data_IF_260006287800
#
_entry.id   IF_260006287800
#
_cell.length_a   1.000
_cell.length_b   1.000
_cell.length_c   1.000
_cell.angle_alpha   90.00
_cell.angle_beta   90.00
_cell.angle_gamma   90.00
#
_symmetry.space_group_name_H-M   'P 1'
#
loop_
_entity.id
_entity.type
_entity.pdbx_description
1 polymer ?
#
# COMPACT_ATOMS: atom_id res chain seq x y z
N UNK A 1 -8.38 39.53 -4.75
CA UNK A 1 -9.69 39.43 -3.97
C UNK A 1 -9.90 40.83 -3.85
N UNK A 2 -9.26 41.08 -2.40
CA UNK A 2 -9.28 42.84 -1.89
C UNK A 2 -9.84 44.15 -2.62
N UNK A 3 -8.33 43.95 -3.77
CA UNK A 3 -8.89 45.12 -4.73
C UNK A 3 -10.15 44.99 -5.79
N UNK A 4 -10.36 43.97 -6.01
CA UNK A 4 -12.14 43.82 -6.79
C UNK A 4 -13.28 44.10 -5.88
N UNK A 5 -13.22 43.85 -4.29
CA UNK A 5 -13.98 43.96 -3.26
C UNK A 5 -14.51 45.36 -3.33
N UNK A 6 -13.24 46.27 -3.09
CA UNK A 6 -12.80 47.71 -3.04
C UNK A 6 -13.36 48.13 -4.35
N UNK A 7 -13.07 47.88 -5.79
CA UNK A 7 -13.55 48.04 -7.02
C UNK A 7 -15.38 48.16 -6.77
N UNK A 8 -15.78 47.34 -5.88
CA UNK A 8 -17.72 46.79 -6.17
C UNK A 8 -18.01 45.93 -6.33
N UNK A 9 -17.37 44.84 -6.74
CA UNK A 9 -17.27 43.39 -7.47
C UNK A 9 -18.07 42.45 -5.87
N UNK A 10 -19.09 42.01 -6.22
CA UNK A 10 -20.17 41.15 -5.18
C UNK A 10 -19.23 40.01 -5.03
N UNK A 11 -18.89 39.01 -5.92
CA UNK A 11 -18.55 38.32 -5.93
C UNK A 11 -17.27 37.94 -6.88
N UNK A 12 -16.25 37.43 -6.54
CA UNK A 12 -14.96 37.25 -7.66
C UNK A 12 -14.76 35.35 -8.09
N UNK A 13 -15.06 35.56 -9.67
CA UNK A 13 -14.63 33.70 -10.11
C UNK A 13 -13.31 34.09 -11.02
N UNK A 14 -12.66 32.97 -10.04
CA UNK A 14 -11.23 33.33 -10.90
C UNK A 14 -11.39 31.55 -12.11
N UNK A 15 -10.74 32.41 -13.06
CA UNK A 15 -10.38 31.17 -13.97
C UNK A 15 -9.14 30.50 -14.04
N UNK A 16 -9.04 29.37 -13.69
CA UNK A 16 -7.37 28.80 -13.92
C UNK A 16 -6.81 28.95 -15.10
N UNK A 17 -5.20 29.30 -15.28
CA UNK A 17 -4.67 29.36 -16.39
C UNK A 17 -3.99 28.76 -16.88
N UNK A 18 -4.31 27.14 -15.49
CA UNK A 18 -3.73 25.99 -16.86
C UNK A 18 -4.64 24.60 -17.01
N UNK A 19 -4.79 24.09 -18.03
CA UNK A 19 -5.71 22.67 -17.68
C UNK A 19 -5.61 21.81 -16.58
N UNK A 20 -6.58 21.17 -16.14
CA UNK A 20 -6.86 20.44 -15.26
C UNK A 20 -7.83 20.80 -14.37
N UNK A 21 -8.22 20.14 -13.02
CA UNK A 21 -9.18 21.03 -12.25
C UNK A 21 -8.17 22.38 -11.44
N UNK A 22 -9.48 23.49 -10.77
CA UNK A 22 -8.99 24.14 -10.22
C UNK A 22 -8.74 23.66 -8.99
N UNK A 23 -7.41 24.56 -8.21
CA UNK A 23 -6.82 24.77 -7.53
C UNK A 23 -7.21 25.58 -5.75
N UNK A 24 -7.28 25.10 -4.84
CA UNK A 24 -7.40 25.74 -3.67
C UNK A 24 -6.82 27.49 -4.00
N UNK A 25 -7.91 28.18 -3.18
CA UNK A 25 -7.23 29.17 -3.17
C UNK A 25 -7.14 29.89 -1.77
N UNK A 26 -5.64 29.86 -1.55
CA UNK A 26 -4.91 29.89 -0.49
C UNK A 26 -4.88 31.55 0.18
N UNK A 27 -4.57 31.69 1.56
CA UNK A 27 -4.04 33.17 1.98
C UNK A 27 -5.76 33.66 3.13
N UNK A 28 -5.61 34.23 4.01
CA UNK A 28 -6.56 34.91 5.00
C UNK A 28 -6.42 36.29 5.17
N UNK A 29 -7.71 37.16 4.93
CA UNK A 29 -7.87 38.57 5.43
C UNK A 29 -9.17 38.39 5.42
N UNK A 30 -9.16 38.70 6.61
CA UNK A 30 -10.43 39.41 7.49
C UNK A 30 -11.24 39.95 6.78
N UNK A 31 -10.89 40.75 5.85
CA UNK A 31 -11.46 42.25 5.52
C UNK A 31 -11.87 42.32 4.49
N UNK A 32 -12.03 40.89 3.59
CA UNK A 32 -12.69 40.07 2.32
C UNK A 32 -13.88 39.61 2.66
N UNK A 33 -14.82 40.22 2.35
CA UNK A 33 -16.22 39.78 2.86
C UNK A 33 -17.15 39.66 1.86
N UNK A 34 -16.45 39.25 0.31
CA UNK A 34 -17.37 38.98 -1.14
C UNK A 34 -16.83 37.45 -1.39
N UNK A 35 -17.45 37.05 -1.22
CA UNK A 35 -16.93 35.26 -2.19
C UNK A 35 -15.89 35.32 -2.95
N UNK A 36 -15.34 34.49 -2.86
CA UNK A 36 -14.59 34.11 -4.82
C UNK A 36 -14.35 32.48 -4.82
N UNK A 37 -14.59 31.77 -5.84
CA UNK A 37 -14.27 30.66 -6.52
C UNK A 37 -13.31 30.40 -7.34
N UNK A 38 -12.59 29.35 -7.53
CA UNK A 38 -11.75 29.21 -8.76
C UNK A 38 -12.50 28.03 -9.37
N UNK A 39 -12.68 28.15 -11.00
CA UNK A 39 -13.24 27.40 -11.99
C UNK A 39 -12.00 27.23 -12.69
N UNK A 40 -11.68 25.57 -13.79
CA UNK A 40 -11.35 25.36 -14.46
C UNK A 40 -11.01 26.06 -15.73
N UNK A 41 -9.93 25.95 -16.27
CA UNK A 41 -10.12 26.71 -17.49
C UNK A 41 -10.91 26.61 -18.71
N UNK A 42 -10.96 24.87 -18.67
CA UNK A 42 -12.77 24.76 -19.89
C UNK A 42 -13.45 25.24 -19.56
N UNK A 43 -14.27 25.27 -18.24
CA UNK A 43 -15.76 25.84 -17.34
C UNK A 43 -15.23 27.45 -18.42
N UNK A 44 -14.26 28.59 -17.21
CA UNK A 44 -14.30 29.54 -17.23
C UNK A 44 -13.63 30.09 -18.75
N UNK A 45 -13.30 29.24 -20.19
CA UNK A 45 -13.01 30.11 -20.82
C UNK A 45 -14.34 30.51 -22.05
N UNK A 46 -15.61 29.61 -22.10
CA UNK A 46 -16.55 29.58 -22.41
C UNK A 46 -17.57 30.84 -21.89
N UNK A 47 -17.38 31.30 -20.29
CA UNK A 47 -17.67 32.24 -19.61
C UNK A 47 -17.27 33.67 -20.20
N UNK A 48 -15.86 33.17 -20.00
CA UNK A 48 -15.03 34.73 -20.45
C UNK A 48 -15.07 35.31 -22.07
N UNK A 49 -15.62 34.78 -22.91
CA UNK A 49 -15.82 34.40 -24.33
C UNK A 49 -17.39 35.31 -24.40
N UNK A 50 -18.23 35.00 -23.73
CA UNK A 50 -19.48 35.22 -23.50
C UNK A 50 -19.58 36.61 -23.20
N UNK A 51 -19.06 37.18 -22.27
CA UNK A 51 -18.60 38.23 -21.29
C UNK A 51 -18.07 39.35 -21.84
N UNK A 52 -16.69 39.06 -23.03
CA UNK A 52 -15.82 39.56 -23.59
C UNK A 52 -16.77 40.02 -25.23
N UNK A 53 -17.19 39.18 -25.54
CA UNK A 53 -18.54 39.41 -26.63
C UNK A 53 -19.76 39.88 -26.36
N UNK A 54 -19.93 40.53 -25.18
CA UNK A 54 -20.81 41.63 -24.80
C UNK A 54 -22.17 41.24 -24.06
N UNK A 55 -22.07 39.53 -23.75
CA UNK A 55 -23.64 38.84 -23.34
C UNK A 55 -23.03 38.90 -22.03
N UNK A 56 -24.47 39.44 -21.47
CA UNK A 56 -24.69 39.63 -19.71
C UNK A 56 -24.76 38.01 -19.63
N UNK A 57 -24.74 37.76 -18.52
CA UNK A 57 -24.15 36.33 -17.56
C UNK A 57 -25.16 37.00 -15.98
N UNK A 58 -25.80 35.81 -16.05
CA UNK A 58 -26.77 36.23 -14.09
C UNK A 58 -26.19 34.07 -13.71
N UNK A 59 -25.47 34.76 -12.87
CA UNK A 59 -24.96 33.39 -11.61
C UNK A 59 -25.44 33.38 -10.47
N UNK A 60 -25.50 33.02 -9.87
CA UNK A 60 -24.96 32.82 -8.05
C UNK A 60 -23.92 31.79 -7.67
N UNK A 61 -23.08 32.89 -7.21
CA UNK A 61 -22.22 32.20 -5.87
C UNK A 61 -22.27 32.45 -3.98
N UNK A 62 -22.87 31.17 -3.99
CA UNK A 62 -23.73 30.86 -2.40
C UNK A 62 -22.65 31.22 -1.52
N UNK A 63 -22.96 31.98 -0.60
CA UNK A 63 -21.94 32.22 0.53
C UNK A 63 -21.93 31.48 1.77
N UNK A 64 -22.95 30.36 2.18
CA UNK A 64 -23.58 29.68 2.96
C UNK A 64 -22.32 28.68 3.13
N UNK A 65 -21.96 28.13 1.56
CA UNK A 65 -21.01 27.02 1.83
C UNK A 65 -21.88 25.70 0.85
N UNK A 66 -23.62 25.88 0.78
CA UNK A 66 -24.64 24.49 0.99
C UNK A 66 -24.02 24.66 -0.93
N UNK A 67 -22.84 24.06 -1.15
CA UNK A 67 -22.96 23.33 -2.52
C UNK A 67 -22.99 22.01 -2.05
N UNK A 68 -24.44 21.64 -2.71
CA UNK A 68 -24.30 19.84 -3.21
C UNK A 68 -23.60 19.24 -4.04
N UNK A 69 -22.18 18.96 -2.97
CA UNK A 69 -20.93 18.50 -3.56
C UNK A 69 -19.30 18.80 -2.74
N UNK A 70 -19.84 19.37 -2.33
CA UNK A 70 -18.33 19.89 -1.58
C UNK A 70 -18.47 19.00 -0.22
N UNK A 71 -17.63 17.85 0.07
CA UNK A 71 -17.39 17.29 0.61
C UNK A 71 -16.00 17.16 2.02
N UNK A 72 -16.49 17.66 2.44
CA UNK A 72 -15.43 17.74 3.98
C UNK A 72 -14.32 16.69 3.94
N UNK A 73 -13.00 17.51 4.18
CA UNK A 73 -12.22 16.21 3.46
C UNK A 73 -11.18 15.61 4.96
N UNK A 74 -11.96 16.19 5.88
CA UNK A 74 -12.05 15.61 7.71
C UNK A 74 -12.25 14.75 7.81
N UNK A 75 -13.32 14.21 6.97
CA UNK A 75 -14.50 12.88 6.49
C UNK A 75 -13.87 11.60 5.86
N UNK A 76 -12.93 12.23 5.29
CA UNK A 76 -11.75 10.87 4.11
C UNK A 76 -11.27 10.12 5.47
N UNK A 77 -11.61 9.18 5.75
CA UNK A 77 -10.49 8.37 6.77
C UNK A 77 -9.19 8.41 6.47
N UNK A 78 -8.86 8.29 4.54
CA UNK A 78 -7.42 8.06 4.05
C UNK A 78 -6.81 9.47 4.73
N UNK A 79 -7.61 10.53 4.16
CA UNK A 79 -6.77 12.11 4.07
C UNK A 79 -6.70 12.31 6.04
N UNK A 80 -7.47 11.93 6.60
CA UNK A 80 -6.74 11.95 8.34
C UNK A 80 -6.20 11.24 8.55
N UNK A 81 -6.23 9.84 8.59
CA UNK A 81 -4.73 9.18 8.76
C UNK A 81 -3.49 9.70 8.45
N UNK A 82 -3.77 9.61 6.43
CA UNK A 82 -2.16 10.36 6.05
C UNK A 82 -1.98 11.57 7.12
N UNK A 83 -2.50 12.50 7.65
CA UNK A 83 -2.18 14.02 8.02
C UNK A 83 -1.86 13.26 9.04
N UNK A 84 -2.69 12.43 10.06
CA UNK A 84 -1.99 12.55 11.61
C UNK A 84 -0.27 11.53 11.23
N UNK A 85 -0.41 11.05 10.27
CA UNK A 85 0.66 9.84 9.75
C UNK A 85 2.02 10.98 9.52
N UNK A 86 1.94 12.21 9.10
CA UNK A 86 2.94 13.13 8.64
C UNK A 86 3.82 13.19 10.18
N UNK A 87 3.08 13.42 11.61
CA UNK A 87 2.79 13.99 12.58
C UNK A 87 4.15 12.55 12.98
N UNK A 88 3.51 11.14 12.88
CA UNK A 88 4.70 10.21 13.22
C UNK A 88 5.66 9.71 12.21
N UNK A 89 5.66 10.09 10.87
CA UNK A 89 6.95 9.80 10.04
C UNK A 89 7.96 11.42 10.72
N UNK A 90 7.59 12.27 10.91
CA UNK A 90 8.65 13.57 10.56
C UNK A 90 9.46 13.08 12.57
N UNK A 91 8.50 12.40 13.16
CA UNK A 91 8.87 12.11 14.98
C UNK A 91 9.65 10.71 14.64
N UNK A 92 9.39 10.25 14.23
CA UNK A 92 10.28 8.95 13.62
C UNK A 92 11.62 9.05 13.20
N UNK A 93 11.54 9.47 12.03
CA UNK A 93 13.20 9.59 11.25
C UNK A 93 13.49 11.03 11.90
N UNK A 94 14.85 10.52 12.72
CA UNK A 94 15.72 11.78 13.31
C UNK A 94 15.32 11.97 14.62
N UNK A 95 14.08 11.06 15.11
CA UNK A 95 14.00 11.41 16.45
C UNK A 95 12.52 12.66 16.97
N UNK A 96 12.33 12.87 17.59
CA UNK A 96 11.17 13.47 18.11
C UNK A 96 11.88 14.97 17.87
N UNK A 97 12.84 15.46 18.55
CA UNK A 97 13.94 16.92 18.63
C UNK A 97 14.21 17.30 17.27
N UNK A 98 13.86 16.10 16.55
CA UNK A 98 14.26 16.98 14.84
C UNK A 98 13.20 16.11 13.50
N UNK A 99 12.70 16.91 13.51
CA UNK A 99 11.21 16.67 12.96
C UNK A 99 11.15 17.42 11.00
N UNK A 100 12.77 18.03 11.12
CA UNK A 100 13.32 17.95 9.65
C UNK A 100 13.45 17.03 8.85
N UNK A 101 13.29 15.56 9.26
CA UNK A 101 14.67 14.77 7.90
C UNK A 101 13.75 14.30 7.03
N UNK A 102 12.74 15.09 6.59
CA UNK A 102 11.93 14.32 5.56
C UNK A 102 11.61 15.78 4.57
N UNK A 103 12.60 16.53 4.02
CA UNK A 103 12.74 17.86 3.47
C UNK A 103 13.80 17.46 2.10
N UNK A 104 14.19 16.32 1.50
CA UNK A 104 14.80 16.13 0.86
C UNK A 104 14.20 15.51 -1.13
N UNK A 105 14.90 15.56 -1.77
CA UNK A 105 14.20 15.26 -3.09
C UNK A 105 13.13 14.02 -2.86
N UNK A 106 13.73 13.02 -2.90
CA UNK A 106 13.67 11.81 -2.47
C UNK A 106 12.87 11.47 -1.33
N UNK A 107 12.31 12.26 -0.51
CA UNK A 107 11.43 12.48 0.69
C UNK A 107 10.46 11.67 0.52
N UNK A 108 9.81 10.57 1.85
CA UNK A 108 9.24 9.21 1.55
C UNK A 108 7.70 10.23 2.30
N UNK A 109 7.50 11.11 2.90
CA UNK A 109 6.94 11.45 4.22
C UNK A 109 4.90 11.31 3.44
N UNK A 110 5.19 11.84 2.25
CA UNK A 110 3.57 11.36 1.50
C UNK A 110 3.42 10.29 1.35
N UNK A 111 4.52 9.15 1.16
CA UNK A 111 4.33 7.85 1.34
C UNK A 111 4.13 7.21 2.31
N UNK A 112 4.84 7.16 2.85
CA UNK A 112 4.42 6.90 4.80
C UNK A 112 2.94 7.59 5.04
N UNK A 113 2.51 8.60 5.10
CA UNK A 113 1.13 8.89 4.92
C UNK A 113 0.03 7.80 3.86
N UNK A 114 0.22 8.08 3.11
CA UNK A 114 -0.36 7.15 1.95
C UNK A 114 -1.11 5.68 2.44
N UNK A 115 0.52 4.94 3.02
CA UNK A 115 0.70 3.99 3.06
C UNK A 115 0.11 3.58 4.33
N UNK A 116 -0.54 4.15 5.47
CA UNK A 116 -0.88 4.23 6.61
C UNK A 116 -2.62 4.31 6.41
N UNK A 117 -2.83 5.18 5.49
CA UNK A 117 -4.23 5.44 5.14
C UNK A 117 -4.65 4.30 4.39
N UNK A 118 -3.90 3.74 3.66
CA UNK A 118 -4.10 2.34 3.15
C UNK A 118 -4.32 1.00 4.15
N UNK A 119 -3.52 1.06 4.87
CA UNK A 119 -3.33 -0.39 5.97
C UNK A 119 -4.99 -0.15 7.07
N UNK A 120 -5.02 1.19 7.73
CA UNK A 120 -5.49 1.13 8.63
C UNK A 120 -7.52 1.18 7.49
N UNK A 121 -7.53 1.28 6.51
CA UNK A 121 -8.77 0.69 5.46
C UNK A 121 -8.72 -0.14 5.27
N UNK A 122 -8.17 -1.27 5.26
CA UNK A 122 -8.11 -3.12 4.93
C UNK A 122 -9.07 -3.37 5.31
N UNK A 123 -9.90 -4.58 4.60
CA UNK A 123 -11.42 -5.50 5.01
C UNK A 123 -10.55 -6.69 4.96
N UNK A 124 -11.32 -7.29 5.54
CA UNK A 124 -11.42 -8.55 5.06
C UNK A 124 -11.69 -9.44 4.22
N UNK A 125 -11.21 -9.70 3.30
CA UNK A 125 -11.83 -9.88 1.61
C UNK A 125 -11.07 -9.36 0.75
N UNK A 126 -10.12 -8.28 0.83
CA UNK A 126 -9.52 -7.21 0.25
C UNK A 126 -8.56 -7.98 -0.62
N UNK A 127 -7.89 -7.79 -2.06
CA UNK A 127 -7.05 -8.37 -2.63
C UNK A 127 -5.98 -7.24 -2.65
N UNK A 128 -4.43 -7.65 -3.07
CA UNK A 128 -3.69 -6.67 -2.76
C UNK A 128 -3.48 -6.37 -4.67
N UNK A 129 -4.48 -7.18 -5.30
CA UNK A 129 -4.44 -6.78 -6.74
C UNK A 129 -6.10 -5.43 -7.11
N UNK A 130 -6.64 -5.41 -6.03
CA UNK A 130 -7.71 -4.40 -5.85
C UNK A 130 -7.26 -2.88 -6.15
N UNK A 131 -7.47 -2.34 -7.18
CA UNK A 131 -7.03 -0.89 -7.08
C UNK A 131 -7.40 -0.10 -6.15
N UNK A 132 -6.83 0.55 -4.98
CA UNK A 132 -6.90 1.47 -4.03
C UNK A 132 -6.94 3.18 -4.32
N UNK A 133 -7.78 3.75 -4.39
CA UNK A 133 -7.40 5.39 -4.53
C UNK A 133 -7.45 6.04 -3.13
N UNK A 134 -6.54 7.31 -2.80
CA UNK A 134 -6.39 7.91 -1.78
C UNK A 134 -7.51 8.99 -2.04
N UNK A 135 -8.01 9.59 -0.63
CA UNK A 135 -9.16 10.90 -1.10
C UNK A 135 -9.91 11.10 -1.72
N UNK A 136 -10.67 9.83 -2.49
CA UNK A 136 -11.44 9.75 -3.12
C UNK A 136 -13.02 10.39 -2.30
N UNK A 137 -13.14 9.78 -1.28
CA UNK A 137 -14.12 10.71 -0.39
C UNK A 137 -13.91 12.62 -0.74
N UNK A 138 -12.89 12.87 -0.54
CA UNK A 138 -12.50 14.37 -0.42
C UNK A 138 -13.03 14.95 -2.03
N UNK A 139 -12.65 14.20 -3.04
CA UNK A 139 -12.87 14.67 -4.71
C UNK A 139 -14.21 13.75 -5.29
N UNK A 140 -15.35 13.41 -4.15
CA UNK A 140 -16.24 13.15 -4.89
C UNK A 140 -16.23 11.81 -6.23
N UNK A 141 -15.41 11.15 -5.51
CA UNK A 141 -15.25 10.07 -6.30
C UNK A 141 -15.59 9.13 -5.67
N UNK A 142 -16.47 7.13 -6.57
CA UNK A 142 -16.46 6.35 -5.91
C UNK A 142 -15.39 5.75 -4.73
N UNK A 143 -15.56 4.81 -3.75
CA UNK A 143 -14.35 4.18 -3.68
C UNK A 143 -13.19 3.22 -4.37
N UNK A 144 -14.11 2.75 -5.77
CA UNK A 144 -12.90 2.34 -6.24
C UNK A 144 -12.43 3.48 -7.56
N UNK A 145 -12.92 4.76 -7.05
CA UNK A 145 -12.16 5.86 -8.14
C UNK A 145 -10.20 5.80 -7.68
N UNK A 146 -9.96 6.59 -8.63
CA UNK A 146 -8.57 7.25 -8.86
C UNK A 146 -7.65 7.67 -7.45
N UNK A 147 -8.57 8.48 -6.82
CA UNK A 147 -8.70 9.20 -6.18
C UNK A 147 -7.61 10.64 -6.24
N UNK A 148 -6.29 10.98 -5.78
CA UNK A 148 -5.88 12.25 -5.70
C UNK A 148 -3.98 12.20 -6.57
N UNK A 149 -4.08 10.35 -6.77
CA UNK A 149 -2.26 10.02 -6.84
C UNK A 149 -2.71 9.85 -8.18
N UNK A 150 -1.12 9.10 -8.92
CA UNK A 150 -1.56 9.15 -10.59
C UNK A 150 -1.96 7.95 -10.82
N UNK A 151 -2.14 6.85 -10.12
CA UNK A 151 -2.78 6.17 -10.30
C UNK A 151 -3.44 5.13 -8.48
N UNK A 152 -4.28 4.58 -9.05
CA UNK A 152 -4.74 3.42 -7.58
C UNK A 152 -3.46 2.36 -6.92
N UNK A 153 -3.47 2.23 -5.90
CA UNK A 153 -2.53 1.26 -5.33
C UNK A 153 -2.94 -0.04 -5.27
N UNK A 154 -2.33 -0.46 -5.93
CA UNK A 154 -2.11 -2.01 -6.22
C UNK A 154 -1.25 -2.99 -6.44
N UNK A 155 -1.19 -4.21 -6.39
CA UNK A 155 0.09 -5.06 -6.88
C UNK A 155 -0.04 -5.79 -8.00
N UNK A 156 -1.16 -5.45 -8.68
CA UNK A 156 -1.28 -5.78 -10.24
C UNK A 156 -0.90 -4.12 -11.00
N UNK A 157 0.30 -4.97 -11.76
CA UNK A 157 1.16 -3.66 -12.77
C UNK A 157 0.41 -3.63 -13.73
N UNK A 158 -0.67 -3.52 -14.42
CA UNK A 158 -1.34 -3.26 -15.12
C UNK A 158 -2.82 -1.97 -14.72
N UNK A 159 -2.89 -2.02 -13.64
CA UNK A 159 -3.07 -0.92 -12.56
C UNK A 159 -2.38 0.11 -12.35
N UNK A 160 -1.42 -0.27 -11.39
CA UNK A 160 -0.39 0.01 -10.88
C UNK A 160 1.32 0.03 -11.73
N UNK A 161 1.54 0.76 -12.97
CA UNK A 161 2.83 0.16 -13.39
C UNK A 161 4.20 1.03 -12.65
N UNK A 162 4.36 1.37 -11.58
CA UNK A 162 4.69 2.43 -10.81
C UNK A 162 6.16 1.70 -10.50
N UNK A 163 7.03 2.19 -11.11
CA UNK A 163 8.48 1.46 -9.89
C UNK A 163 9.51 2.85 -9.47
N UNK A 164 10.53 2.47 -9.18
CA UNK A 164 11.78 3.33 -8.60
C UNK A 164 12.03 4.60 -9.75
N UNK A 165 12.00 4.13 -11.03
CA UNK A 165 12.40 4.93 -12.05
C UNK A 165 11.27 6.16 -12.03
N UNK A 166 10.06 5.63 -11.36
CA UNK A 166 9.01 7.01 -11.65
C UNK A 166 9.34 8.03 -11.29
N UNK A 167 10.10 7.86 -10.16
CA UNK A 167 10.19 9.31 -9.10
C UNK A 167 11.20 10.36 -10.15
N UNK A 168 11.47 9.90 -11.12
CA UNK A 168 12.10 11.00 -12.23
C UNK A 168 10.80 11.68 -12.87
N UNK A 169 10.23 11.27 -12.96
CA UNK A 169 8.95 11.81 -13.53
C UNK A 169 7.69 12.39 -13.07
N UNK A 170 7.39 12.91 -12.10
CA UNK A 170 6.24 13.14 -10.58
C UNK A 170 7.10 14.24 -9.66
N UNK A 171 5.58 14.69 -9.42
CA UNK A 171 5.94 15.94 -8.27
C UNK A 171 6.78 15.46 -7.50
N UNK A 172 7.61 16.63 -6.39
CA UNK A 172 8.26 16.32 -5.17
C UNK A 172 7.07 17.25 -4.47
N UNK A 173 6.63 16.68 -3.17
CA UNK A 173 6.73 15.65 -2.54
C UNK A 173 5.49 14.75 -2.90
N UNK A 174 4.57 14.78 -3.33
CA UNK A 174 3.44 14.15 -3.17
C UNK A 174 3.64 12.67 -4.48
N UNK A 175 4.18 13.05 -5.27
CA UNK A 175 4.22 11.86 -6.24
C UNK A 175 6.08 10.97 -5.75
N UNK A 176 6.59 11.32 -5.46
CA UNK A 176 7.96 10.45 -4.92
C UNK A 176 7.04 9.95 -4.08
N UNK A 177 6.67 10.10 -3.07
CA UNK A 177 5.72 9.72 -1.85
C UNK A 177 5.06 8.64 -2.34
N UNK A 178 3.62 8.50 -3.20
CA UNK A 178 3.17 7.64 -3.96
C UNK A 178 4.06 6.62 -4.29
N UNK A 179 5.04 6.85 -5.14
CA UNK A 179 6.57 5.63 -5.38
C UNK A 179 6.79 4.91 -4.21
N UNK A 180 6.97 5.40 -3.05
CA UNK A 180 7.32 4.67 -2.00
C UNK A 180 5.88 3.89 -1.30
N UNK A 181 4.70 4.60 -1.01
CA UNK A 181 3.62 4.03 -0.70
C UNK A 181 3.33 2.80 -1.56
N UNK A 182 3.29 2.77 -2.76
CA UNK A 182 3.36 1.68 -4.07
C UNK A 182 4.12 0.24 -3.31
N UNK A 183 5.41 0.61 -3.78
CA UNK A 183 6.59 -0.42 -3.09
C UNK A 183 6.15 -0.95 -1.49
N UNK A 184 5.70 -0.18 -0.17
CA UNK A 184 5.57 -0.52 0.94
C UNK A 184 3.90 -1.35 0.35
N UNK A 185 3.12 -0.96 -0.27
CA UNK A 185 1.75 -1.62 -0.52
C UNK A 185 2.20 -3.25 -0.97
N UNK A 186 3.35 -3.43 -1.80
CA UNK A 186 3.84 -4.25 -2.79
C UNK A 186 4.20 -5.21 -0.97
N UNK A 187 4.88 -5.21 -0.51
CA UNK A 187 5.42 -5.67 1.18
C UNK A 187 4.59 -6.08 1.40
N UNK A 188 3.89 -5.61 1.77
CA UNK A 188 2.61 -5.64 3.01
C UNK A 188 1.53 -6.81 2.53
N UNK A 189 1.46 -7.09 0.98
CA UNK A 189 0.66 -7.92 0.20
C UNK A 189 1.50 -9.35 0.44
N UNK A 190 2.87 -8.72 -0.17
CA UNK A 190 3.92 -10.67 -0.19
C UNK A 190 3.50 -10.82 1.66
N UNK A 191 3.79 -9.86 2.73
CA UNK A 191 3.83 -10.81 3.84
C UNK A 191 2.03 -11.64 4.24
N UNK A 192 1.22 -10.56 3.77
CA UNK A 192 -0.14 -10.86 3.56
C UNK A 192 -0.50 -12.44 3.42
N UNK A 193 -0.20 -12.18 2.23
CA UNK A 193 0.02 -13.69 1.50
C UNK A 193 0.30 -14.97 2.30
N UNK A 194 1.61 -14.31 2.51
CA UNK A 194 2.30 -15.53 3.66
C UNK A 194 2.20 -15.71 4.83
N UNK A 195 1.41 -14.69 5.87
CA UNK A 195 0.88 -14.80 7.15
C UNK A 195 -0.16 -14.51 6.93
N UNK A 196 -1.08 -14.22 6.24
CA UNK A 196 -2.81 -14.05 5.99
C UNK A 196 -3.05 -12.69 6.99
N UNK A 197 -4.35 -12.45 6.56
CA UNK A 197 -4.64 -10.50 7.12
C UNK A 197 -5.52 -11.05 8.60
N UNK A 198 -4.61 -10.28 9.80
CA UNK A 198 -5.70 -10.26 10.80
C UNK A 198 -6.04 -8.85 11.03
N UNK A 199 -7.55 -8.82 11.03
CA UNK A 199 -8.32 -7.62 11.39
C UNK A 199 -7.70 -7.00 12.45
N UNK A 200 -7.35 -7.25 13.68
CA UNK A 200 -7.05 -7.23 15.03
C UNK A 200 -5.66 -6.34 14.62
N UNK A 201 -5.62 -4.74 14.55
CA UNK A 201 -4.63 -4.12 13.93
C UNK A 201 -3.93 -3.62 14.80
N UNK A 202 -3.93 -4.05 16.51
CA UNK A 202 -3.37 -3.79 17.90
C UNK A 202 -2.33 -4.62 18.09
N UNK A 203 -2.88 -5.89 18.47
CA UNK A 203 -2.55 -7.57 19.23
C UNK A 203 -2.53 -8.34 18.32
N UNK A 204 -2.89 -8.18 16.78
CA UNK A 204 -3.14 -9.05 15.68
C UNK A 204 -1.78 -9.68 15.35
N UNK A 205 -1.74 -10.77 14.58
CA UNK A 205 -0.47 -11.45 14.09
C UNK A 205 -0.57 -11.84 13.02
N UNK A 206 -1.06 -11.27 12.10
CA UNK A 206 -1.23 -11.12 10.38
C UNK A 206 -0.02 -10.20 9.62
N UNK A 207 0.11 -10.91 8.39
CA UNK A 207 1.47 -10.01 7.67
C UNK A 207 1.22 -8.56 7.58
N UNK A 208 -0.21 -8.20 7.32
CA UNK A 208 -0.71 -6.66 7.98
C UNK A 208 0.07 -5.67 9.09
N UNK A 209 -0.04 -6.76 10.29
CA UNK A 209 0.52 -6.48 11.72
C UNK A 209 2.17 -6.25 11.75
N UNK A 210 2.60 -7.00 10.65
CA UNK A 210 4.28 -7.27 10.79
C UNK A 210 4.86 -5.92 9.68
N UNK A 211 3.92 -6.12 8.38
CA UNK A 211 4.74 -4.81 7.59
C UNK A 211 4.09 -3.26 8.68
N UNK A 212 3.23 -3.43 8.94
CA UNK A 212 2.81 -2.27 9.83
C UNK A 212 4.48 -2.42 11.07
N UNK A 213 4.37 -3.16 11.58
CA UNK A 213 5.35 -2.72 12.54
C UNK A 213 6.50 -3.06 12.06
N UNK A 214 7.33 -3.13 10.97
CA UNK A 214 8.68 -2.96 9.86
C UNK A 214 8.64 -1.48 9.44
N UNK A 215 7.51 -1.08 9.22
CA UNK A 215 7.23 0.37 8.60
C UNK A 215 7.80 1.08 9.67
N UNK A 216 7.25 0.75 10.48
CA UNK A 216 7.48 1.84 11.86
C UNK A 216 8.58 2.14 12.50
N UNK A 217 9.39 1.00 12.47
CA UNK A 217 10.92 0.29 12.95
C UNK A 217 11.65 1.19 11.81
N UNK A 218 11.19 0.75 10.77
CA UNK A 218 11.92 1.42 9.14
C UNK A 218 12.39 2.52 9.34
N UNK A 219 10.74 3.59 9.64
CA UNK A 219 11.10 5.06 10.22
C UNK A 219 12.14 5.45 11.14
N UNK A 220 12.11 5.03 12.25
CA UNK A 220 13.10 4.91 13.46
C UNK A 220 14.26 4.71 13.23
N UNK A 221 15.28 3.74 12.09
CA UNK A 221 16.37 3.43 11.99
C UNK A 221 16.97 4.20 10.39
N UNK A 222 15.86 4.39 9.77
CA UNK A 222 16.52 5.46 8.47
C UNK A 222 16.88 6.55 9.17
N UNK A 223 18.34 7.14 8.06
CA UNK A 223 19.00 8.46 8.33
C UNK A 223 17.98 9.98 8.48
N UNK A 224 18.47 10.82 8.69
CA UNK A 224 17.88 12.09 8.43
C UNK A 224 18.23 12.38 6.98
N UNK A 225 17.20 13.03 6.16
CA UNK A 225 17.43 13.12 4.96
C UNK A 225 17.39 11.43 3.72
N UNK A 226 16.67 10.55 4.01
CA UNK A 226 16.68 9.26 3.68
C UNK A 226 16.57 9.06 1.93
N UNK A 227 16.81 8.58 1.13
CA UNK A 227 16.32 8.40 -0.38
C UNK A 227 15.67 6.63 -0.15
N UNK A 228 15.46 6.33 -1.00
CA UNK A 228 14.29 5.27 -1.15
C UNK A 228 15.46 3.65 -0.40
N UNK A 229 16.91 4.05 -1.21
CA UNK A 229 17.24 2.56 -0.85
C UNK A 229 17.99 2.55 0.61
N UNK A 230 18.10 3.74 1.07
CA UNK A 230 18.12 3.70 2.32
C UNK A 230 16.77 3.49 3.79
N UNK A 231 15.73 3.88 3.08
CA UNK A 231 14.65 3.66 3.42
C UNK A 231 14.32 2.20 3.32
N UNK A 232 14.25 1.25 2.44
CA UNK A 232 14.38 -0.17 2.23
C UNK A 232 14.94 -0.59 2.97
N UNK A 233 16.60 -0.26 3.20
CA UNK A 233 17.57 -0.98 4.39
C UNK A 233 17.48 -0.71 5.45
N UNK A 234 16.61 0.14 6.01
CA UNK A 234 15.71 0.39 7.35
C UNK A 234 15.39 -0.60 7.62
N UNK A 235 13.74 -0.50 6.83
CA UNK A 235 12.95 -1.59 6.85
C UNK A 235 13.75 -3.34 6.87
N UNK A 236 14.34 -3.56 6.10
CA UNK A 236 14.82 -4.79 5.82
C UNK A 236 16.22 -5.07 7.55
N UNK A 237 16.61 -4.21 7.91
CA UNK A 237 17.23 -3.93 9.43
C UNK A 237 16.30 -4.01 10.53
N UNK A 238 15.34 -3.49 10.18
CA UNK A 238 14.22 -3.65 11.79
C UNK A 238 13.78 -5.23 11.26
N UNK A 239 13.65 -5.74 10.55
CA UNK A 239 13.36 -7.25 10.44
C UNK A 239 14.18 -8.00 11.20
N UNK A 240 15.51 -7.84 10.59
CA UNK A 240 16.33 -8.17 11.45
C UNK A 240 16.85 -8.40 12.93
N UNK A 241 16.57 -7.07 13.00
CA UNK A 241 16.15 -6.68 14.85
C UNK A 241 15.51 -7.40 15.73
N UNK A 242 14.14 -7.41 14.97
CA UNK A 242 12.57 -7.54 15.39
C UNK A 242 12.47 -9.56 15.31
N UNK A 243 13.09 -9.63 14.65
CA UNK A 243 12.37 -11.35 13.46
C UNK A 243 13.63 -12.08 12.95
N UNK A 244 14.60 -12.18 13.58
CA UNK A 244 15.57 -13.00 12.82
C UNK A 244 16.45 -12.39 11.55
N UNK A 245 15.55 -11.66 10.97
CA UNK A 245 15.35 -11.65 9.22
C UNK A 245 14.52 -13.09 8.52
N UNK A 246 13.96 -13.62 9.23
CA UNK A 246 13.25 -14.11 8.75
C UNK A 246 12.48 -13.74 7.65
N UNK A 247 12.01 -12.11 6.93
CA UNK A 247 10.79 -11.93 6.36
C UNK A 247 11.92 -11.50 5.16
N UNK A 248 13.20 -11.16 5.18
CA UNK A 248 14.33 -11.04 4.40
C UNK A 248 13.81 -10.87 3.03
N UNK A 249 13.54 -12.18 2.51
CA UNK A 249 13.35 -12.54 1.09
C UNK A 249 11.92 -12.41 0.52
N UNK A 250 10.71 -12.18 1.29
CA UNK A 250 9.49 -11.48 0.79
C UNK A 250 9.39 -9.88 1.17
N UNK A 251 10.44 -9.33 1.71
CA UNK A 251 11.00 -7.85 1.64
C UNK A 251 11.49 -7.53 -0.14
N UNK A 252 12.71 -8.17 -0.15
CA UNK A 252 12.78 -8.60 -1.47
C UNK A 252 12.66 -8.29 -2.26
N UNK A 253 11.19 -9.49 -2.75
CA UNK A 253 10.89 -9.78 -3.29
C UNK A 253 10.04 -8.74 -3.67
N UNK A 254 9.13 -7.76 -2.36
CA UNK A 254 8.47 -7.28 -2.90
C UNK A 254 8.84 -5.56 -3.96
N UNK A 255 9.96 -5.07 -2.83
CA UNK A 255 10.92 -4.40 -3.48
C UNK A 255 11.78 -4.22 -4.69
N UNK A 256 12.25 -5.62 -4.91
CA UNK A 256 12.73 -5.82 -6.05
C UNK A 256 11.44 -5.72 -7.79
N UNK A 257 10.74 -6.22 -7.38
CA UNK A 257 8.99 -6.18 -8.22
C UNK A 257 9.16 -4.70 -8.75
N UNK A 258 8.94 -3.79 -7.86
CA UNK A 258 8.98 -2.44 -7.86
C UNK A 258 10.38 -1.69 -8.02
N UNK A 259 11.81 -2.41 -8.63
CA UNK A 259 12.94 -1.84 -9.42
C UNK A 259 13.74 -0.74 -8.00
N UNK A 260 13.47 -1.24 -7.00
CA UNK A 260 14.30 -1.22 -5.17
C UNK A 260 15.13 -2.41 -5.12
N UNK A 261 15.43 -3.08 -6.18
CA UNK A 261 15.91 -5.02 -5.76
C UNK A 261 17.65 -4.34 -5.54
N UNK A 262 18.15 -5.69 -4.98
CA UNK A 262 19.48 -5.13 -4.30
C UNK A 262 20.72 -4.57 -5.26
N UNK A 263 20.52 -4.50 -6.98
CA UNK A 263 21.31 -3.73 -7.21
C UNK A 263 20.49 -1.66 -7.47
N UNK A 264 19.61 -1.68 -7.10
CA UNK A 264 19.59 -0.21 -7.17
C UNK A 264 20.23 0.67 -6.59
N UNK A 265 20.51 1.82 -6.79
CA UNK A 265 21.05 2.79 -6.17
C UNK A 265 20.20 4.09 -6.49
N UNK A 266 20.07 4.56 -5.24
CA UNK A 266 19.19 5.90 -5.11
C UNK A 266 20.33 7.66 -5.62
N UNK A 267 21.48 6.90 -5.69
CA UNK A 267 22.65 8.21 -5.82
C UNK A 267 22.66 9.12 -4.60
N UNK A 268 22.35 10.18 -5.11
CA UNK A 268 21.70 11.34 -3.78
C UNK A 268 20.53 11.48 -3.75
N UNK A 269 19.84 11.77 -2.09
CA UNK A 269 18.69 11.54 -1.68
C UNK A 269 18.22 13.00 -2.05
N UNK A 270 19.22 13.88 -2.59
CA UNK A 270 18.67 15.51 -2.89
C UNK A 270 18.50 15.46 -4.72
N UNK A 271 18.43 14.19 -5.40
CA UNK A 271 18.49 14.49 -6.71
C UNK A 271 17.66 13.33 -7.04
N UNK A 272 15.96 12.92 -7.48
CA UNK A 272 15.41 12.24 -8.05
C UNK A 272 15.50 12.09 -9.46
N UNK A 273 16.66 12.34 -9.91
CA UNK A 273 16.93 12.30 -11.19
C UNK A 273 18.19 11.19 -11.43
N UNK A 274 19.24 10.66 -10.45
CA UNK A 274 20.54 10.01 -10.49
C UNK A 274 20.41 8.50 -10.20
N UNK A 275 19.25 8.79 -9.37
CA UNK A 275 19.10 7.09 -8.88
C UNK A 275 18.82 6.36 -10.45
N UNK A 276 19.59 4.60 -9.67
CA UNK A 276 18.85 3.61 -11.42
C UNK A 276 18.52 2.45 -10.42
N UNK A 277 17.13 2.00 -11.18
CA UNK A 277 16.35 0.69 -10.86
C UNK A 277 17.26 -0.33 -10.47
N UNK A 278 16.72 -1.62 -10.52
CA UNK A 278 17.01 -2.70 -10.02
C UNK A 278 16.04 -3.81 -9.83
N UNK A 279 15.73 -4.82 -10.50
CA UNK A 279 14.92 -5.57 -10.21
C UNK A 279 15.52 -7.07 -9.76
N UNK A 280 17.00 -7.18 -9.31
CA UNK A 280 17.33 -7.99 -8.81
C UNK A 280 17.18 -8.34 -7.43
N UNK A 281 17.04 -9.91 -7.28
CA UNK A 281 17.38 -9.99 -5.87
C UNK A 281 18.80 -10.46 -5.15
N UNK A 282 18.79 -10.41 -4.01
CA UNK A 282 20.19 -10.37 -3.55
C UNK A 282 20.71 -11.78 -4.48
N UNK A 283 22.00 -12.01 -3.98
CA UNK A 283 22.42 -13.26 -4.88
C UNK A 283 22.67 -14.27 -3.24
N UNK A 284 22.33 -15.57 -3.89
CA UNK A 284 22.02 -16.82 -2.59
C UNK A 284 22.99 -16.88 -2.00
N UNK A 285 24.45 -16.12 -2.20
CA UNK A 285 25.68 -16.38 -0.70
C UNK A 285 25.46 -15.54 -0.25
N UNK A 286 24.25 -14.42 -0.50
CA UNK A 286 24.07 -13.07 0.28
C UNK A 286 23.00 -13.49 1.26
N UNK A 287 21.84 -14.28 0.42
CA UNK A 287 20.08 -14.42 0.75
C UNK A 287 19.66 -15.52 0.27
N UNK A 288 19.99 -16.40 1.27
CA UNK A 288 18.95 -17.61 0.18
C UNK A 288 17.45 -17.73 0.30
N UNK A 289 17.16 -16.72 -0.50
CA UNK A 289 16.07 -17.04 -0.69
C UNK A 289 15.31 -18.14 -1.75
N UNK A 290 15.97 -19.39 -1.24
CA UNK A 290 15.62 -20.50 -2.13
C UNK A 290 13.97 -20.16 -2.59
N UNK A 291 13.86 -20.02 -3.53
CA UNK A 291 12.88 -20.38 -4.39
C UNK A 291 12.49 -22.07 -4.14
N UNK A 292 12.24 -22.57 -3.46
CA UNK A 292 12.07 -24.29 -3.00
C UNK A 292 10.81 -24.37 -4.56
N UNK A 293 10.71 -25.15 -5.15
CA UNK A 293 10.08 -26.45 -5.41
C UNK A 293 8.96 -25.92 -4.83
N UNK A 294 9.11 -25.59 -3.82
CA UNK A 294 7.67 -25.83 -2.74
C UNK A 294 6.93 -24.45 -2.78
N UNK A 295 7.66 -23.01 -3.29
CA UNK A 295 6.94 -21.96 -3.66
C UNK A 295 5.65 -21.89 -4.29
N UNK A 296 6.38 -22.39 -5.87
CA UNK A 296 5.09 -22.56 -6.89
C UNK A 296 4.15 -23.82 -6.64
N UNK A 297 4.75 -24.79 -5.73
CA UNK A 297 3.61 -25.62 -5.34
C UNK A 297 2.44 -25.46 -4.45
N UNK A 298 3.10 -24.67 -2.91
CA UNK A 298 2.07 -23.53 -2.03
C UNK A 298 1.64 -22.90 -2.48
N UNK A 299 1.22 -22.48 -3.85
CA UNK A 299 -0.02 -21.83 -4.46
C UNK A 299 -0.90 -22.91 -5.06
N UNK A 300 0.19 -24.30 -5.53
CA UNK A 300 -0.92 -24.90 -6.36
C UNK A 300 -1.68 -26.30 -5.40
N UNK A 301 -0.96 -25.79 -3.99
CA UNK A 301 -2.08 -26.81 -2.91
C UNK A 301 -2.44 -26.43 -1.82
N UNK A 302 -3.71 -25.99 -1.51
CA UNK A 302 -4.98 -25.54 -1.09
C UNK A 302 -5.12 -26.78 0.25
N UNK A 303 -5.88 -26.11 1.76
CA UNK A 303 -6.24 -27.09 2.63
C UNK A 303 -7.49 -26.26 3.28
N UNK A 304 -8.55 -26.68 3.12
CA UNK A 304 -10.01 -26.72 3.81
C UNK A 304 -10.88 -27.40 4.22
N UNK A 305 -11.69 -27.41 5.32
CA UNK A 305 -11.97 -25.98 6.29
C UNK A 305 -10.55 -25.95 6.72
N UNK A 306 -9.86 -24.84 7.24
CA UNK A 306 -8.82 -24.44 8.18
C UNK A 306 -9.14 -23.14 9.12
N UNK A 307 -8.94 -23.35 9.83
CA UNK A 307 -9.88 -24.52 10.96
C UNK A 307 -10.65 -25.26 10.72
N UNK A 308 -10.34 -26.72 11.06
CA UNK A 308 -11.24 -28.02 11.15
C UNK A 308 -11.92 -28.30 12.33
N UNK A 309 -12.92 -28.96 12.42
CA UNK A 309 -13.84 -30.07 13.01
C UNK A 309 -13.13 -31.17 13.38
N UNK A 310 -12.59 -31.53 12.18
CA UNK A 310 -12.31 -33.05 11.92
C UNK A 310 -12.09 -33.79 10.76
N UNK A 311 -12.14 -33.38 9.10
CA UNK A 311 -12.24 -33.34 8.33
C UNK A 311 -11.66 -31.87 7.48
N UNK A 312 -10.41 -31.81 7.17
CA UNK A 312 -10.04 -30.83 5.69
C UNK A 312 -9.99 -31.75 4.22
N UNK A 313 -9.74 -30.95 3.38
CA UNK A 313 -9.64 -31.38 2.07
C UNK A 313 -8.33 -30.47 1.57
N UNK A 314 -7.48 -31.80 0.56
CA UNK A 314 -6.64 -31.28 0.16
C UNK A 314 -6.91 -30.60 -1.60
N UNK A 315 -6.66 -29.37 -1.90
CA UNK A 315 -7.41 -28.90 -3.06
C UNK A 315 -6.10 -28.09 -4.19
N UNK A 316 -6.13 -29.16 -5.40
CA UNK A 316 -4.82 -28.79 -6.43
C UNK A 316 -5.70 -28.77 -7.14
N UNK A 317 -4.77 -27.42 -8.55
CA UNK A 317 -5.09 -27.75 -10.01
C UNK A 317 -4.63 -29.20 -10.66
N UNK A 318 -3.58 -29.59 -9.64
CA UNK A 318 -2.73 -31.27 -11.12
C UNK A 318 -3.06 -31.98 -9.69
N UNK A 319 -3.06 -33.43 -11.00
CA UNK A 319 -3.11 -34.76 -10.33
C UNK A 319 -1.70 -35.53 -10.02
N UNK A 320 -1.64 -35.62 -8.91
CA UNK A 320 -0.86 -36.53 -8.37
C UNK A 320 -1.14 -37.91 -7.48
N UNK A 321 -0.49 -38.99 -7.95
CA UNK A 321 -0.39 -40.00 -7.67
C UNK A 321 0.11 -40.09 -6.53
N UNK A 322 -0.39 -41.30 -5.13
CA UNK A 322 0.11 -41.32 -3.75
C UNK A 322 0.86 -40.29 -2.91
N UNK A 323 0.51 -39.19 -3.49
CA UNK A 323 0.92 -38.14 -2.31
C UNK A 323 0.92 -38.55 -1.01
N UNK A 324 2.11 -38.41 -0.24
CA UNK A 324 2.20 -38.46 0.98
C UNK A 324 1.84 -37.65 2.13
N UNK A 325 0.94 -38.00 3.12
CA UNK A 325 0.61 -36.95 3.90
C UNK A 325 0.55 -36.93 5.14
N UNK A 326 1.90 -36.17 5.94
CA UNK A 326 2.23 -36.45 7.04
C UNK A 326 2.28 -35.40 7.74
N UNK A 327 1.65 -35.52 9.07
CA UNK A 327 0.74 -34.30 9.68
C UNK A 327 1.66 -34.48 11.23
N UNK A 328 2.03 -33.45 11.47
CA UNK A 328 3.49 -33.26 12.52
C UNK A 328 2.84 -32.14 13.64
N UNK A 329 2.96 -32.81 14.88
CA UNK A 329 2.58 -31.32 16.27
C UNK A 329 4.25 -30.58 16.28
N UNK A 330 3.69 -29.80 17.13
CA UNK A 330 4.91 -28.44 16.98
C UNK A 330 6.02 -29.19 17.34
N UNK A 331 5.94 -30.26 18.06
CA UNK A 331 7.68 -30.56 18.67
C UNK A 331 8.44 -31.43 17.54
N UNK A 332 7.29 -31.78 16.12
CA UNK A 332 7.94 -32.09 15.35
C UNK A 332 7.25 -34.09 15.00
N UNK A 333 7.03 -34.56 15.90
CA UNK A 333 6.74 -35.83 16.12
C UNK A 333 5.24 -36.07 15.08
N UNK A 334 5.09 -36.91 14.27
CA UNK A 334 4.04 -37.22 13.73
C UNK A 334 3.30 -38.07 14.46
N UNK A 335 1.81 -37.62 14.12
CA UNK A 335 0.60 -37.89 14.92
C UNK A 335 -0.20 -38.32 14.14
N UNK A 336 -0.03 -38.27 12.76
CA UNK A 336 -1.10 -38.75 11.68
C UNK A 336 -0.16 -39.37 10.61
N UNK A 337 -0.33 -40.14 9.53
CA UNK A 337 0.56 -40.36 8.31
C UNK A 337 -0.60 -41.15 6.87
N UNK A 338 -0.50 -41.19 5.67
CA UNK A 338 -1.46 -41.44 5.30
C UNK A 338 -0.79 -41.32 3.86
N UNK A 339 -1.43 -42.03 2.58
CA UNK A 339 -1.17 -41.84 1.06
C UNK A 339 -2.42 -41.52 0.22
N UNK A 340 -2.53 -40.84 -0.42
CA UNK A 340 -4.19 -40.33 -0.85
C UNK A 340 -3.46 -39.92 -3.04
N UNK A 341 -4.60 -40.11 -3.93
CA UNK A 341 -4.02 -39.77 -4.67
C UNK A 341 -4.51 -38.60 -4.92
N UNK A 342 -4.37 -37.27 -5.73
CA UNK A 342 -4.64 -36.14 -5.69
C UNK A 342 -5.16 -35.94 -7.19
N UNK A 343 -6.63 -36.65 -7.43
CA UNK A 343 -7.30 -37.21 -9.02
C UNK A 343 -8.59 -36.02 -8.59
N UNK A 344 -9.13 -35.80 -9.74
CA UNK A 344 -9.91 -34.78 -9.83
C UNK A 344 -9.90 -33.35 -8.63
N UNK A 345 -8.58 -32.83 -8.52
CA UNK A 345 -8.65 -31.71 -7.91
C UNK A 345 -8.78 -31.75 -6.56
N UNK A 346 -9.54 -32.95 -5.56
CA UNK A 346 -9.50 -32.87 -4.38
C UNK A 346 -9.19 -34.43 -3.41
N UNK A 347 -8.74 -34.14 -1.92
CA UNK A 347 -8.46 -35.52 -1.78
C UNK A 347 -8.73 -34.85 -0.03
N UNK A 348 -9.69 -35.89 0.88
CA UNK A 348 -9.83 -36.07 1.88
C UNK A 348 -9.02 -36.53 2.92
N UNK A 349 -8.85 -36.24 3.86
CA UNK A 349 -8.49 -36.42 5.02
C UNK A 349 -9.22 -36.23 6.62
N UNK A 350 -9.20 -37.05 6.94
CA UNK A 350 -10.03 -37.32 8.00
C UNK A 350 -9.07 -37.23 9.08
N UNK A 351 -9.00 -36.08 10.07
CA UNK A 351 -8.44 -35.99 11.36
C UNK A 351 -9.20 -35.87 12.47
N UNK A 352 -10.47 -36.62 12.57
CA UNK A 352 -11.04 -36.18 14.07
C UNK A 352 -10.48 -37.01 15.19
N UNK A 353 -9.73 -38.23 15.20
CA UNK A 353 -8.85 -38.49 16.56
C UNK A 353 -7.51 -37.75 16.53
N UNK A 354 -7.49 -36.52 16.34
CA UNK A 354 -5.99 -35.43 16.75
C UNK A 354 -6.99 -35.08 17.57
N UNK A 355 -6.64 -34.68 19.13
CA UNK A 355 -6.69 -33.26 19.54
C UNK A 355 -6.86 -31.65 19.19
N UNK A 356 -7.90 -31.18 19.76
CA UNK A 356 -7.39 -29.46 19.78
C UNK A 356 -5.74 -29.05 19.61
N UNK A 357 -5.79 -28.88 18.62
CA UNK A 357 -4.24 -27.78 18.28
C UNK A 357 -3.82 -27.14 17.07
N UNK A 358 -2.60 -26.89 16.88
CA UNK A 358 -1.96 -26.44 16.04
C UNK A 358 -0.90 -27.65 15.42
N UNK A 359 -0.91 -27.96 14.17
CA UNK A 359 -0.66 -28.84 13.15
C UNK A 359 0.16 -28.38 12.72
N UNK A 360 1.44 -29.23 12.01
CA UNK A 360 2.12 -29.13 10.18
C UNK A 360 1.60 -30.36 9.92
N UNK A 361 1.17 -29.81 8.44
CA UNK A 361 1.22 -30.92 7.58
C UNK A 361 1.66 -31.06 6.68
N UNK A 362 2.99 -31.77 6.23
CA UNK A 362 3.46 -32.24 5.21
C UNK A 362 2.89 -32.72 3.93
N UNK A 363 3.07 -32.20 2.95
CA UNK A 363 2.49 -33.37 1.43
C UNK A 363 3.38 -33.18 0.50
N UNK A 364 3.76 -34.66 0.11
CA UNK A 364 5.15 -34.79 -0.46
C UNK A 364 4.58 -35.64 -1.84
N UNK A 365 4.83 -34.78 -2.87
CA UNK A 365 4.56 -35.33 -3.97
C UNK A 365 5.63 -35.78 -4.83
N UNK A 366 5.39 -36.04 -6.20
CA UNK A 366 6.98 -36.35 -6.99
C UNK A 366 7.35 -35.38 -7.61
N UNK A 367 6.91 -34.07 -7.10
CA UNK A 367 6.90 -32.47 -7.52
C UNK A 367 8.07 -31.85 -6.37
N UNK A 368 7.95 -32.46 -5.00
CA UNK A 368 8.12 -31.82 -4.18
C UNK A 368 7.35 -32.11 -2.64
N UNK A 369 7.53 -31.13 -1.84
CA UNK A 369 7.06 -31.36 -0.48
C UNK A 369 6.45 -29.48 0.12
N UNK A 370 5.46 -29.98 0.36
CA UNK A 370 4.92 -28.49 0.80
C UNK A 370 4.26 -28.83 1.96
N UNK A 371 4.70 -27.93 2.77
CA UNK A 371 4.31 -27.43 4.08
C UNK A 371 2.81 -26.78 4.50
N UNK A 372 1.82 -27.13 5.22
CA UNK A 372 0.56 -26.38 5.64
C UNK A 372 0.25 -26.37 6.96
N UNK A 373 -0.24 -25.59 7.61
CA UNK A 373 -0.34 -25.00 9.21
C UNK A 373 -1.93 -25.76 9.24
N UNK A 374 -2.35 -26.66 9.70
CA UNK A 374 -3.81 -27.21 10.17
C UNK A 374 -4.42 -26.29 11.61
N UNK A 375 -5.61 -26.39 11.90
CA UNK A 375 -5.69 -26.04 13.34
C UNK A 375 -6.89 -26.70 13.46
N UNK A 376 -6.88 -27.41 14.33
CA UNK A 376 -7.84 -28.09 15.00
C UNK A 376 -8.59 -27.65 16.13
N UNK A 377 -10.03 -27.34 15.71
CA UNK A 377 -10.89 -26.81 17.01
C UNK A 377 -11.64 -27.91 17.56
#
# INVERSE_FOLDING_TARGET
MKKAQVAGAKAVVMVNNVAGAPIAMGGEDPTITIPAVMISMADGNPIMTAILGGTTLNGSVPKDGHWDGYKDGTFDNGIMIHEYTHGISNRLTGGPANSGCLNNEEQMGEGWSDYFGLMMTIEPGDQGTDGRGIGTYAISQPTTGVGIRPSRYSTDMAINPSTYNRIKSVSVPHGVGYVWATMLWEMTWELIDEYGFDPNLIDGTGGNNLAMQLVMDGMKLQPCGPGFVTGRDAILQADINNNEGANQCSIWKAFAKRGLGYGANQGSANNVQDGTESFDMPPSDVLSCAMGTNDLMNQEISIYPNPTKGEFYILTDKSYTDAQINIQDLTGRTVYQTSVDLKQQRASIDVSSLSVGVYVVKIQTKDGTITKKLIKK
#
